data_IF_718149841263
#
_entry.id   IF_718149841263
#
_cell.length_a   1.000
_cell.length_b   1.000
_cell.length_c   1.000
_cell.angle_alpha   90.00
_cell.angle_beta   90.00
_cell.angle_gamma   90.00
#
_symmetry.space_group_name_H-M   'P 1'
#
loop_
_entity.id
_entity.type
_entity.pdbx_description
1 polymer ?
#
# COMPACT_ATOMS: atom_id res chain seq x y z
N UNK A 1 -18.70 -29.47 -6.96
CA UNK A 1 -19.55 -28.80 -7.96
C UNK A 1 -18.22 -28.69 -8.81
N UNK A 2 -18.11 -29.85 -10.20
CA UNK A 2 -16.77 -29.73 -10.85
C UNK A 2 -17.24 -28.49 -12.37
N UNK A 3 -15.74 -27.55 -11.93
CA UNK A 3 -15.74 -26.36 -13.46
C UNK A 3 -16.12 -26.86 -14.88
N UNK A 4 -15.60 -27.87 -14.97
CA UNK A 4 -15.83 -28.62 -16.38
C UNK A 4 -17.14 -28.99 -16.71
N UNK A 5 -17.99 -29.18 -15.86
CA UNK A 5 -19.60 -29.85 -15.96
C UNK A 5 -20.35 -27.81 -16.32
N UNK A 6 -19.73 -26.98 -15.40
CA UNK A 6 -20.75 -25.80 -15.72
C UNK A 6 -20.40 -25.22 -17.29
N UNK A 7 -19.08 -25.05 -18.01
CA UNK A 7 -19.04 -24.79 -18.97
C UNK A 7 -19.36 -25.61 -20.06
N UNK A 8 -20.03 -27.24 -20.00
CA UNK A 8 -20.73 -27.86 -21.15
C UNK A 8 -22.30 -27.31 -20.85
N UNK A 9 -22.75 -26.68 -19.94
CA UNK A 9 -24.09 -26.68 -19.72
C UNK A 9 -24.22 -25.41 -20.51
N UNK A 10 -23.65 -24.12 -20.51
CA UNK A 10 -24.13 -23.10 -20.87
C UNK A 10 -22.75 -22.56 -22.55
N UNK A 11 -22.35 -23.69 -22.90
CA UNK A 11 -21.70 -23.19 -24.15
C UNK A 11 -21.76 -23.66 -25.70
N UNK A 12 -23.26 -23.87 -25.99
CA UNK A 12 -24.27 -24.10 -26.77
C UNK A 12 -25.34 -23.37 -27.22
N UNK A 13 -24.90 -21.94 -28.23
CA UNK A 13 -25.70 -21.65 -28.69
C UNK A 13 -24.99 -20.45 -29.92
N UNK A 14 -24.17 -21.11 -30.01
CA UNK A 14 -23.79 -19.88 -31.60
C UNK A 14 -23.67 -20.40 -32.89
N UNK A 15 -24.33 -21.15 -33.06
CA UNK A 15 -24.74 -21.79 -34.56
C UNK A 15 -26.21 -21.40 -35.00
N UNK A 16 -26.22 -20.47 -35.69
CA UNK A 16 -27.50 -20.11 -36.54
C UNK A 16 -28.06 -18.95 -36.25
N UNK A 17 -27.14 -17.42 -37.34
CA UNK A 17 -27.79 -16.27 -37.33
C UNK A 17 -26.54 -16.03 -38.44
N UNK A 18 -26.84 -16.49 -39.73
CA UNK A 18 -26.34 -16.25 -41.22
C UNK A 18 -27.43 -15.78 -41.91
N UNK A 19 -28.12 -14.80 -41.65
CA UNK A 19 -29.12 -14.06 -43.02
C UNK A 19 -30.26 -13.42 -42.70
N UNK A 20 -29.36 -12.03 -42.25
CA UNK A 20 -30.30 -10.37 -42.78
C UNK A 20 -29.53 -9.52 -43.39
N UNK A 21 -29.94 -9.35 -44.35
CA UNK A 21 -29.46 -8.01 -45.19
C UNK A 21 -28.72 -6.87 -44.28
N UNK A 22 -28.09 -6.60 -43.47
CA UNK A 22 -27.61 -5.20 -43.43
C UNK A 22 -28.31 -3.99 -44.22
N UNK A 23 -29.33 -3.29 -43.51
CA UNK A 23 -29.48 -1.98 -44.03
C UNK A 23 -28.57 -0.96 -43.04
N UNK A 24 -27.53 -0.32 -44.12
CA UNK A 24 -26.67 0.63 -43.37
C UNK A 24 -27.32 1.38 -42.96
N UNK A 25 -27.93 1.68 -42.44
CA UNK A 25 -27.86 3.22 -42.00
C UNK A 25 -26.81 4.26 -41.89
N UNK A 26 -26.13 4.75 -42.63
CA UNK A 26 -24.94 6.20 -42.42
C UNK A 26 -25.55 7.37 -41.29
N UNK A 27 -25.19 6.41 -40.24
CA UNK A 27 -25.44 7.85 -39.06
C UNK A 27 -23.51 8.06 -39.15
N UNK A 28 -23.65 9.16 -39.44
CA UNK A 28 -21.99 9.66 -39.06
C UNK A 28 -22.24 10.15 -37.70
N UNK A 29 -21.13 9.32 -36.95
CA UNK A 29 -20.88 9.96 -35.72
C UNK A 29 -20.31 11.71 -35.62
N UNK A 30 -21.58 11.65 -34.71
CA UNK A 30 -21.83 13.13 -33.90
C UNK A 30 -20.40 13.59 -33.41
N UNK A 31 -19.26 14.36 -33.89
CA UNK A 31 -18.14 14.09 -33.08
C UNK A 31 -18.43 15.24 -31.65
N UNK A 32 -18.62 14.73 -30.87
CA UNK A 32 -18.70 15.02 -29.63
C UNK A 32 -17.73 15.90 -29.06
N UNK A 33 -17.24 16.96 -29.39
CA UNK A 33 -15.82 17.73 -29.05
C UNK A 33 -16.22 17.71 -27.63
N UNK A 34 -15.06 17.26 -26.90
CA UNK A 34 -15.10 17.29 -24.99
C UNK A 34 -15.21 18.39 -24.81
N UNK A 35 -16.71 18.81 -24.17
CA UNK A 35 -16.42 20.24 -23.74
C UNK A 35 -15.53 20.20 -22.26
N UNK A 36 -14.62 21.13 -22.58
CA UNK A 36 -13.63 21.44 -21.62
C UNK A 36 -14.62 21.68 -20.31
N UNK A 37 -15.15 21.08 -19.28
CA UNK A 37 -15.72 21.21 -18.35
C UNK A 37 -14.33 21.67 -17.53
N UNK A 38 -14.32 22.96 -17.13
CA UNK A 38 -14.08 23.87 -16.24
C UNK A 38 -13.69 23.00 -15.21
N UNK A 39 -12.74 22.81 -14.90
CA UNK A 39 -11.77 21.62 -13.96
C UNK A 39 -12.50 22.36 -12.64
N UNK A 40 -13.82 21.88 -11.89
CA UNK A 40 -13.93 22.10 -10.30
C UNK A 40 -12.90 21.58 -9.67
N UNK A 41 -11.96 22.75 -9.04
CA UNK A 41 -10.79 22.14 -8.35
C UNK A 41 -11.61 22.11 -6.90
N UNK A 42 -11.25 20.47 -6.58
CA UNK A 42 -11.16 20.28 -5.13
C UNK A 42 -10.71 20.81 -4.53
N UNK A 43 -11.11 20.47 -2.82
CA UNK A 43 -10.21 20.97 -1.93
C UNK A 43 -8.99 20.26 -1.68
N UNK A 44 -8.15 20.02 -1.33
CA UNK A 44 -7.40 19.08 -0.81
C UNK A 44 -7.53 19.04 0.35
N UNK A 45 -7.00 17.54 0.64
CA UNK A 45 -7.37 16.87 2.02
C UNK A 45 -6.43 15.80 2.55
N UNK A 46 -5.84 15.41 2.97
CA UNK A 46 -5.28 14.43 3.80
C UNK A 46 -5.38 13.41 5.00
N UNK A 47 -5.74 12.51 4.92
CA UNK A 47 -6.32 12.01 5.59
C UNK A 47 -5.43 10.71 6.17
N UNK A 48 -5.26 10.15 7.86
CA UNK A 48 -4.77 8.56 7.67
C UNK A 48 -5.50 7.63 9.09
N UNK A 49 -5.19 6.98 8.85
CA UNK A 49 -5.63 5.67 10.31
C UNK A 49 -5.08 6.18 11.15
N UNK A 50 -6.05 6.31 12.38
CA UNK A 50 -5.15 6.25 13.98
C UNK A 50 -4.51 8.15 14.31
N UNK A 51 -4.28 8.20 15.22
CA UNK A 51 -4.42 9.65 15.53
C UNK A 51 -2.37 10.04 15.49
N UNK A 52 -1.77 9.67 14.30
CA UNK A 52 -1.18 10.22 13.72
C UNK A 52 -0.71 11.59 13.18
N UNK A 53 -1.57 12.64 14.02
CA UNK A 53 -1.27 14.11 13.65
C UNK A 53 0.02 14.87 13.06
N UNK A 54 1.30 14.21 13.52
CA UNK A 54 2.40 14.77 12.98
C UNK A 54 2.73 13.82 11.53
N UNK A 55 2.41 12.79 11.22
CA UNK A 55 2.01 12.64 9.45
C UNK A 55 0.97 13.17 8.53
N UNK A 56 0.56 13.30 9.26
CA UNK A 56 -0.96 14.21 8.66
C UNK A 56 -0.17 15.85 8.33
N UNK A 57 0.02 16.11 9.31
CA UNK A 57 1.07 17.89 9.37
C UNK A 57 2.04 17.50 8.66
N UNK A 58 2.69 16.44 8.40
CA UNK A 58 4.01 16.63 7.11
C UNK A 58 3.61 16.52 5.78
N UNK A 59 2.62 15.01 5.66
CA UNK A 59 1.70 15.66 4.57
C UNK A 59 1.11 16.33 3.89
N UNK A 60 0.69 17.38 4.34
CA UNK A 60 -0.40 18.41 4.36
C UNK A 60 0.95 19.71 4.18
N UNK A 61 1.96 19.70 4.60
CA UNK A 61 3.14 20.93 4.40
C UNK A 61 3.59 20.47 2.96
N UNK A 62 3.88 18.99 3.32
CA UNK A 62 4.44 18.67 1.36
C UNK A 62 3.11 19.29 0.08
N UNK A 63 2.26 18.75 0.47
CA UNK A 63 1.09 19.19 -0.63
C UNK A 63 0.80 20.51 -0.73
N UNK A 64 1.43 21.31 0.59
CA UNK A 64 0.90 22.97 0.01
C UNK A 64 2.19 23.26 -0.19
N UNK A 65 3.35 22.47 -0.11
CA UNK A 65 4.66 23.23 -0.88
C UNK A 65 4.14 23.15 -2.52
N UNK A 66 3.15 22.14 -3.43
CA UNK A 66 3.04 22.00 -4.66
C UNK A 66 3.97 20.97 -5.15
N UNK A 67 4.34 19.66 -4.13
CA UNK A 67 4.49 18.88 -4.37
C UNK A 67 3.88 17.94 -5.00
N UNK A 68 3.91 16.46 -5.58
CA UNK A 68 2.76 15.95 -6.03
C UNK A 68 2.13 15.13 -4.79
N UNK A 69 0.74 14.53 -4.96
CA UNK A 69 -0.23 14.08 -3.50
C UNK A 69 0.75 12.52 -3.45
N UNK A 70 1.58 11.52 -4.48
CA UNK A 70 2.19 11.17 -4.01
C UNK A 70 4.10 11.06 -3.32
N UNK A 71 4.18 12.21 -3.17
CA UNK A 71 5.19 12.85 -2.65
C UNK A 71 4.67 13.21 -0.90
N UNK A 72 3.87 13.77 -0.74
CA UNK A 72 2.67 14.30 0.35
C UNK A 72 2.40 13.01 0.84
N UNK A 73 1.63 11.30 0.22
CA UNK A 73 1.81 10.32 1.14
C UNK A 73 2.94 9.55 1.94
N UNK A 74 4.06 9.69 0.70
CA UNK A 74 5.26 9.19 1.31
C UNK A 74 6.56 10.05 2.25
N UNK A 75 6.40 11.27 2.19
CA UNK A 75 7.06 12.06 3.13
C UNK A 75 6.14 11.84 4.83
N UNK A 76 5.09 11.48 4.47
CA UNK A 76 3.99 11.97 5.76
C UNK A 76 4.23 10.38 6.80
N UNK A 77 4.14 9.57 5.93
CA UNK A 77 3.68 7.99 6.28
C UNK A 77 5.64 7.79 7.32
N UNK A 78 6.57 8.51 6.15
CA UNK A 78 7.95 8.68 6.98
C UNK A 78 8.23 9.15 8.40
N UNK A 79 7.32 9.80 8.43
CA UNK A 79 7.26 10.24 10.20
C UNK A 79 7.17 9.09 10.89
N UNK A 80 6.45 8.55 10.90
CA UNK A 80 5.99 7.10 11.62
C UNK A 80 6.78 6.39 11.57
N UNK A 81 7.38 5.78 10.23
CA UNK A 81 8.81 5.07 9.93
C UNK A 81 10.17 5.34 10.84
N UNK A 82 10.12 6.94 11.05
CA UNK A 82 10.93 6.82 11.50
C UNK A 82 11.05 7.32 13.54
N UNK A 83 10.23 7.53 13.57
CA UNK A 83 9.79 7.84 15.02
C UNK A 83 9.68 6.42 15.99
N UNK A 84 10.93 6.12 17.04
CA UNK A 84 11.58 5.30 17.60
C UNK A 84 10.29 4.90 18.81
N UNK A 85 9.43 5.63 19.22
CA UNK A 85 8.63 5.55 20.22
C UNK A 85 7.56 4.61 19.74
N UNK A 86 7.56 4.60 18.74
CA UNK A 86 6.03 3.91 17.29
C UNK A 86 6.68 2.43 17.64
N UNK A 87 5.79 1.50 18.41
CA UNK A 87 6.34 -0.04 18.18
C UNK A 87 5.87 -0.66 17.25
N UNK A 88 4.64 0.16 16.38
CA UNK A 88 4.04 -0.85 15.80
C UNK A 88 4.40 -0.61 14.40
N UNK A 89 4.99 0.84 13.73
CA UNK A 89 5.31 1.02 12.12
C UNK A 89 6.97 1.25 12.34
N UNK A 90 7.17 0.81 11.50
CA UNK A 90 8.76 1.69 10.92
C UNK A 90 10.01 1.08 12.44
N UNK A 91 11.13 2.21 12.35
CA UNK A 91 11.97 1.74 13.39
C UNK A 91 11.49 1.84 14.69
N UNK A 92 11.93 0.65 15.72
CA UNK A 92 11.09 0.92 16.70
C UNK A 92 9.91 -0.44 16.89
N UNK A 93 9.48 -1.10 16.15
CA UNK A 93 8.72 -1.69 15.82
C UNK A 93 8.83 -3.10 16.49
N UNK A 94 7.80 -4.08 16.97
CA UNK A 94 8.25 -4.98 17.79
C UNK A 94 8.46 -6.12 16.72
N UNK A 95 9.92 -6.68 17.23
CA UNK A 95 10.05 -8.16 16.31
C UNK A 95 9.14 -9.26 16.27
N UNK A 96 9.47 -10.04 14.94
CA UNK A 96 9.27 -11.13 15.40
C UNK A 96 9.51 -12.14 16.28
N UNK A 97 8.94 -13.66 16.06
CA UNK A 97 9.20 -14.50 17.09
C UNK A 97 10.59 -14.52 16.91
N UNK A 98 11.56 -14.47 16.18
CA UNK A 98 12.97 -14.54 15.77
C UNK A 98 13.84 -13.89 16.23
N UNK A 99 13.10 -12.89 16.64
CA UNK A 99 14.02 -11.52 16.70
C UNK A 99 13.97 -10.26 15.92
N UNK A 100 13.49 -10.32 14.75
CA UNK A 100 13.91 -9.20 13.57
C UNK A 100 12.78 -8.89 13.39
N UNK A 101 13.00 -7.27 13.84
CA UNK A 101 12.14 -6.17 13.12
C UNK A 101 11.75 -6.14 11.50
N UNK A 102 10.62 -6.85 11.02
CA UNK A 102 10.15 -6.67 9.62
C UNK A 102 8.97 -6.04 9.14
N UNK A 103 9.63 -5.36 7.98
CA UNK A 103 8.23 -4.12 7.31
C UNK A 103 7.76 -4.47 6.32
N UNK A 104 6.52 -4.12 6.30
CA UNK A 104 5.38 -4.22 4.94
C UNK A 104 4.87 -2.63 4.97
N UNK A 105 5.50 -2.40 3.42
CA UNK A 105 4.70 -1.27 2.82
C UNK A 105 3.84 -1.40 1.65
N UNK A 106 3.39 -0.31 1.09
CA UNK A 106 2.71 0.06 -0.43
C UNK A 106 2.42 1.48 -0.75
N UNK A 107 2.18 1.65 -1.81
CA UNK A 107 2.35 2.51 -1.98
C UNK A 107 1.54 2.65 -3.24
N UNK A 108 0.71 3.60 -3.86
CA UNK A 108 -0.26 4.03 -5.01
C UNK A 108 -0.24 5.18 -5.44
N UNK A 109 -0.15 5.32 -6.69
CA UNK A 109 -0.11 6.75 -7.46
C UNK A 109 -1.75 7.12 -8.19
N UNK A 110 -2.11 7.80 -8.50
CA UNK A 110 -3.06 8.77 -9.23
C UNK A 110 -3.62 7.69 -10.49
N UNK A 111 -2.50 7.44 -11.04
CA UNK A 111 -2.17 6.82 -12.74
C UNK A 111 -2.72 5.29 -12.43
N UNK A 112 -2.79 4.39 -11.33
CA UNK A 112 -3.06 2.89 -10.63
C UNK A 112 -1.74 2.45 -10.79
N UNK A 113 -0.62 3.03 -10.78
CA UNK A 113 0.72 2.26 -10.58
C UNK A 113 1.09 2.17 -8.78
N UNK A 114 1.65 0.96 -8.35
CA UNK A 114 1.39 0.53 -7.42
C UNK A 114 2.95 0.02 -7.02
N UNK A 115 3.69 0.17 -5.87
CA UNK A 115 4.47 -0.54 -5.47
C UNK A 115 4.69 -1.35 -3.75
N UNK A 116 5.16 -2.16 -3.69
CA UNK A 116 4.91 -3.11 -2.32
C UNK A 116 6.29 -3.68 -1.73
N UNK A 117 6.43 -3.65 -0.77
CA UNK A 117 7.73 -4.30 0.04
C UNK A 117 7.29 -4.95 0.98
N UNK A 118 7.47 -6.24 1.04
CA UNK A 118 7.18 -7.62 2.14
C UNK A 118 8.18 -7.95 3.16
N UNK A 119 7.77 -8.31 4.40
CA UNK A 119 9.22 -8.76 5.04
C UNK A 119 10.57 -7.97 4.96
N UNK A 120 10.49 -6.97 4.63
CA UNK A 120 11.63 -6.13 4.62
C UNK A 120 12.64 -6.06 5.71
N UNK A 121 13.73 -5.98 5.89
CA UNK A 121 14.66 -5.90 7.09
C UNK A 121 15.35 -4.60 7.02
N UNK A 122 15.85 -4.33 8.19
CA UNK A 122 17.55 -3.11 8.00
C UNK A 122 17.22 -1.92 7.43
N UNK A 123 16.07 -1.21 6.66
CA UNK A 123 15.60 -0.45 6.12
C UNK A 123 14.81 0.14 6.94
N UNK A 124 15.22 1.88 7.37
CA UNK A 124 14.65 2.53 7.78
C UNK A 124 12.87 2.74 7.50
N UNK A 125 13.07 3.39 6.10
CA UNK A 125 11.53 3.85 5.33
C UNK A 125 11.22 2.93 4.31
N UNK A 126 10.76 1.51 4.62
CA UNK A 126 10.35 0.63 3.67
C UNK A 126 9.48 1.03 2.61
N UNK A 127 8.71 2.96 2.79
CA UNK A 127 7.17 2.88 2.19
C UNK A 127 8.09 3.61 1.16
N UNK A 128 9.84 4.12 1.22
CA UNK A 128 10.76 4.55 0.06
C UNK A 128 11.04 3.88 -0.84
N UNK A 129 11.64 2.27 -0.26
CA UNK A 129 11.73 1.58 -1.39
C UNK A 129 10.71 0.92 -2.14
N UNK A 130 9.25 1.00 -1.54
CA UNK A 130 8.31 0.48 -2.70
C UNK A 130 7.80 1.04 -3.49
N UNK A 131 7.98 2.65 -3.32
CA UNK A 131 8.10 3.95 -4.22
C UNK A 131 8.91 3.17 -5.26
N UNK A 132 10.30 3.37 -4.74
CA UNK A 132 11.37 2.45 -6.30
C UNK A 132 10.74 1.39 -6.61
N UNK A 133 10.19 0.11 -5.98
CA UNK A 133 9.97 -0.71 -6.63
C UNK A 133 8.67 -0.51 -7.85
N UNK A 134 7.95 0.45 -7.77
CA UNK A 134 6.70 1.18 -8.89
C UNK A 134 7.61 1.81 -9.99
N UNK A 135 8.53 2.96 -9.20
CA UNK A 135 9.16 3.62 -10.05
C UNK A 135 10.13 3.03 -11.12
N UNK A 136 10.93 2.26 -10.50
CA UNK A 136 11.95 1.80 -10.98
C UNK A 136 12.32 0.33 -11.57
N UNK A 137 11.26 -0.68 -11.46
CA UNK A 137 11.25 -2.29 -11.86
C UNK A 137 9.37 -2.44 -12.79
N UNK A 138 9.74 -3.89 -13.38
CA UNK A 138 8.36 -3.75 -13.65
C UNK A 138 7.39 -4.40 -13.24
N UNK A 139 8.11 -4.94 -11.70
CA UNK A 139 6.92 -5.51 -10.71
C UNK A 139 6.68 -4.30 -9.49
N UNK A 140 5.91 -5.11 -8.81
CA UNK A 140 4.82 -4.33 -8.31
C UNK A 140 5.21 -5.11 -6.76
N UNK A 141 5.56 -6.19 -6.13
CA UNK A 141 5.87 -6.63 -4.97
C UNK A 141 7.47 -7.35 -5.15
N UNK A 142 8.66 -6.89 -4.26
CA UNK A 142 9.67 -7.57 -3.49
C UNK A 142 9.66 -7.94 -2.40
N UNK A 143 10.36 -9.19 -1.93
CA UNK A 143 10.49 -9.68 -0.27
C UNK A 143 11.41 -10.11 -0.28
N UNK A 144 11.47 -9.83 1.30
CA UNK A 144 12.47 -10.74 1.90
C UNK A 144 14.09 -10.08 1.66
N UNK A 145 15.01 -10.95 1.50
CA UNK A 145 16.16 -10.93 1.28
C UNK A 145 16.68 -10.04 0.02
N UNK A 146 15.28 -10.09 -1.26
CA UNK A 146 14.95 -9.65 -2.69
C UNK A 146 15.13 -8.45 -2.46
N UNK A 147 14.00 -7.98 -1.70
CA UNK A 147 13.92 -6.35 -1.60
C UNK A 147 14.48 -5.86 -0.67
N UNK A 148 15.34 -6.69 0.45
CA UNK A 148 16.62 -5.68 1.07
C UNK A 148 17.62 -5.55 -0.02
N UNK A 149 18.26 -6.74 -1.02
CA UNK A 149 19.31 -6.21 -2.30
C UNK A 149 18.56 -5.08 -2.98
N UNK A 150 17.26 -4.99 -3.32
CA UNK A 150 17.29 -4.37 -4.28
C UNK A 150 17.23 -3.02 -3.32
N UNK A 151 16.87 -2.73 -2.47
CA UNK A 151 16.80 -1.25 -1.40
C UNK A 151 18.45 -1.10 -1.31
N UNK A 152 19.42 -1.84 -1.18
CA UNK A 152 20.97 -1.22 -1.78
C UNK A 152 21.18 -0.91 -2.69
N UNK A 153 20.93 -1.55 -3.65
CA UNK A 153 21.01 -1.20 -5.03
C UNK A 153 20.89 -0.05 -5.48
N UNK A 154 19.80 0.37 -4.89
CA UNK A 154 19.25 2.21 -4.58
C UNK A 154 19.59 2.94 -4.03
N UNK A 155 20.84 2.70 -3.01
CA UNK A 155 21.27 3.42 -2.58
C UNK A 155 20.92 3.70 -0.70
N UNK A 156 20.24 2.35 -0.37
CA UNK A 156 19.79 2.52 0.95
C UNK A 156 20.80 2.28 1.72
N UNK A 157 20.44 3.00 3.46
CA UNK A 157 21.52 1.89 4.14
C UNK A 157 20.98 1.23 5.55
N UNK A 158 21.42 0.25 5.43
CA UNK A 158 21.88 -0.79 6.82
C UNK A 158 21.05 -0.65 7.95
N UNK A 159 20.34 -0.23 8.45
CA UNK A 159 19.93 0.30 10.33
C UNK A 159 19.80 -1.17 10.93
N UNK A 160 19.91 -0.87 12.58
CA UNK A 160 19.21 -1.50 12.94
C UNK A 160 18.03 -0.86 13.60
N UNK A 161 16.90 -1.93 13.10
CA UNK A 161 15.56 -0.86 13.72
C UNK A 161 14.94 -1.58 14.88
N UNK A 162 15.79 -2.39 15.95
CA UNK A 162 15.22 -2.51 17.13
C UNK A 162 15.92 -1.29 18.36
N UNK A 163 14.77 -0.52 18.91
CA UNK A 163 15.35 0.17 19.87
C UNK A 163 15.35 -0.92 21.55
N UNK A 164 16.27 -0.19 22.44
CA UNK A 164 16.34 -0.72 23.49
C UNK A 164 14.80 -1.14 24.10
N UNK A 165 13.73 -0.63 24.16
CA UNK A 165 13.09 -0.44 24.36
C UNK A 165 12.06 -1.88 23.91
N UNK A 166 12.12 -1.77 22.90
CA UNK A 166 11.63 -3.18 22.10
C UNK A 166 12.30 -4.51 22.00
N UNK A 167 13.97 -4.11 22.55
CA UNK A 167 14.79 -5.70 22.79
C UNK A 167 14.26 -5.82 24.00
N UNK A 168 14.25 -5.06 25.04
CA UNK A 168 14.12 -5.47 26.58
C UNK A 168 12.45 -6.18 26.28
N UNK A 169 11.63 -6.00 25.89
CA UNK A 169 10.23 -6.45 25.71
C UNK A 169 10.47 -7.84 24.83
N UNK A 170 11.21 -7.97 23.88
CA UNK A 170 11.48 -9.22 23.60
C UNK A 170 11.93 -10.47 24.07
N UNK A 171 13.28 -9.85 25.18
CA UNK A 171 13.93 -10.80 25.82
C UNK A 171 12.99 -10.92 26.91
N UNK A 172 11.80 -10.10 27.40
CA UNK A 172 10.98 -10.46 28.88
C UNK A 172 9.93 -11.84 28.00
N UNK A 173 9.28 -11.24 26.53
CA UNK A 173 8.20 -11.87 25.77
C UNK A 173 9.21 -13.55 25.73
N UNK A 174 10.15 -13.77 25.48
CA UNK A 174 10.82 -14.91 25.01
C UNK A 174 10.40 -15.72 26.67
N UNK A 175 10.77 -15.47 28.11
CA UNK A 175 10.80 -16.07 28.86
C UNK A 175 9.59 -16.15 28.93
N UNK A 176 8.47 -15.41 29.52
CA UNK A 176 6.48 -15.82 29.85
C UNK A 176 6.02 -16.62 28.44
N UNK A 177 5.87 -15.89 27.05
CA UNK A 177 5.41 -16.85 25.70
C UNK A 177 4.98 -18.17 25.77
N UNK A 178 4.11 -18.76 25.82
CA UNK A 178 3.49 -19.72 25.52
C UNK A 178 2.46 -19.40 24.04
N UNK A 179 3.57 -19.21 23.28
CA UNK A 179 3.19 -18.58 21.76
C UNK A 179 1.58 -19.67 21.53
N UNK A 180 0.52 -18.54 22.27
CA UNK A 180 -1.03 -18.88 21.99
C UNK A 180 -1.53 -17.66 21.68
N UNK A 181 -1.64 -17.43 19.92
CA UNK A 181 -2.09 -16.30 19.74
C UNK A 181 -3.76 -16.85 19.10
N UNK A 182 -4.78 -15.99 19.67
CA UNK A 182 -6.16 -16.17 19.42
C UNK A 182 -6.07 -16.13 17.77
N UNK A 183 -6.96 -17.29 17.37
CA UNK A 183 -7.63 -17.40 15.54
C UNK A 183 -7.65 -15.83 15.45
N UNK A 184 -7.49 -15.28 14.38
CA UNK A 184 -7.56 -13.81 13.67
C UNK A 184 -8.17 -12.72 14.42
N UNK A 185 -7.19 -12.75 15.48
CA UNK A 185 -6.91 -11.60 16.57
C UNK A 185 -5.67 -11.02 16.73
N UNK A 186 -5.60 -9.80 15.71
CA UNK A 186 -4.66 -9.09 15.50
C UNK A 186 -4.51 -7.74 16.15
N UNK A 187 -3.61 -7.63 17.40
CA UNK A 187 -3.63 -6.45 17.82
C UNK A 187 -2.29 -5.65 17.30
N UNK A 188 -2.07 -4.80 16.42
CA UNK A 188 -1.39 -3.87 16.04
C UNK A 188 -1.90 -2.80 15.29
N UNK A 189 -1.25 -1.82 15.07
CA UNK A 189 -1.32 -0.31 14.63
C UNK A 189 -0.56 -0.52 13.24
N UNK A 190 -1.38 0.09 11.96
CA UNK A 190 -0.76 0.39 10.73
C UNK A 190 -0.63 1.59 10.60
N UNK A 191 0.04 2.61 9.82
CA UNK A 191 -0.74 3.98 9.37
C UNK A 191 -0.69 3.76 7.90
N UNK A 192 -2.10 3.81 7.30
CA UNK A 192 -2.64 3.91 6.29
C UNK A 192 -2.92 5.48 5.89
N UNK A 193 -2.46 5.98 4.88
CA UNK A 193 -2.38 7.22 4.50
C UNK A 193 -3.02 7.51 2.98
N UNK A 194 -4.04 8.68 2.62
CA UNK A 194 -4.54 9.21 1.65
C UNK A 194 -4.23 10.57 1.32
N UNK A 195 -4.05 10.99 -0.01
CA UNK A 195 -3.42 12.70 -0.19
C UNK A 195 -4.32 12.52 -1.57
N UNK A 196 -5.47 13.97 -1.54
CA UNK A 196 -6.21 14.66 -2.36
C UNK A 196 -5.44 15.73 -2.62
N UNK A 197 -5.47 16.64 -4.03
CA UNK A 197 -4.86 17.29 -4.01
C UNK A 197 -5.92 18.50 -4.81
N UNK A 198 -5.77 19.89 -4.99
CA UNK A 198 -6.60 21.14 -5.73
C UNK A 198 -7.20 20.74 -7.22
N UNK A 199 -6.15 19.72 -7.92
CA UNK A 199 -6.27 18.64 -9.54
C UNK A 199 -7.71 17.65 -9.45
N UNK A 200 -7.90 16.76 -8.04
CA UNK A 200 -8.44 15.95 -8.30
C UNK A 200 -7.72 14.72 -8.28
N UNK A 201 -6.19 14.93 -8.49
CA UNK A 201 -5.31 13.63 -8.04
C UNK A 201 -5.25 12.81 -6.48
N UNK A 202 -5.35 11.25 -6.50
CA UNK A 202 -5.28 10.91 -5.50
C UNK A 202 -3.77 10.35 -5.50
N UNK A 203 -3.30 9.83 -3.76
CA UNK A 203 -2.04 8.91 -3.75
C UNK A 203 -2.51 8.26 -2.35
N UNK A 204 -2.30 7.17 -2.21
CA UNK A 204 -1.73 6.74 -0.83
C UNK A 204 -0.76 5.48 -0.29
N UNK A 205 -0.94 5.55 0.89
CA UNK A 205 0.50 4.75 1.36
C UNK A 205 0.10 4.04 2.49
N UNK A 206 0.65 2.76 2.61
CA UNK A 206 0.38 2.15 3.86
C UNK A 206 1.73 1.66 4.67
N UNK A 207 1.61 1.42 5.24
CA UNK A 207 3.10 0.91 6.20
C UNK A 207 3.34 0.42 7.75
N UNK A 208 3.78 -0.48 7.82
CA UNK A 208 3.64 -1.63 9.07
C UNK A 208 5.09 -2.37 9.47
N UNK A 209 5.64 -2.18 10.72
CA UNK A 209 6.19 -3.33 11.44
C UNK A 209 5.23 -4.93 11.29
N UNK A 210 3.98 -4.63 11.76
CA UNK A 210 3.00 -5.73 11.45
C UNK A 210 3.12 -6.01 13.39
N UNK A 211 2.38 -7.71 13.40
CA UNK A 211 1.82 -7.86 14.97
C UNK A 211 3.09 -8.32 15.51
N UNK A 212 3.38 -7.72 16.56
CA UNK A 212 4.40 -8.18 17.92
C UNK A 212 4.75 -9.54 17.49
N UNK A 213 5.75 -10.22 17.98
CA UNK A 213 6.05 -11.57 17.63
C UNK A 213 5.05 -12.61 17.02
N UNK A 214 5.15 -12.02 15.52
CA UNK A 214 4.35 -12.81 14.48
C UNK A 214 5.36 -13.94 14.56
N UNK A 215 4.96 -14.70 13.43
CA UNK A 215 5.71 -15.76 12.91
C UNK A 215 6.57 -15.21 11.77
N UNK A 216 7.59 -15.84 11.88
CA UNK A 216 8.96 -15.35 10.65
C UNK A 216 8.33 -15.66 8.73
N UNK A 217 8.01 -14.50 8.39
CA UNK A 217 7.08 -14.50 7.34
C UNK A 217 5.66 -14.65 7.04
N UNK A 218 5.38 -14.19 8.49
CA UNK A 218 4.02 -13.57 8.54
C UNK A 218 4.02 -12.21 7.88
N UNK A 219 3.15 -12.13 6.49
CA UNK A 219 2.82 -10.82 5.88
C UNK A 219 1.13 -10.10 6.53
N UNK A 220 0.57 -8.90 6.48
CA UNK A 220 -0.49 -8.48 6.76
C UNK A 220 -1.22 -8.22 5.85
N UNK A 221 -2.29 -7.40 5.78
CA UNK A 221 -3.15 -6.94 4.95
C UNK A 221 -2.43 -5.55 3.93
N UNK A 222 -1.22 -4.52 4.95
CA UNK A 222 -0.79 -3.53 4.90
C UNK A 222 -0.24 -3.26 3.23
N UNK A 223 0.42 -4.34 2.71
CA UNK A 223 1.63 -3.95 1.64
C UNK A 223 0.80 -4.60 0.22
N UNK A 224 -0.45 -4.90 0.64
CA UNK A 224 -1.54 -5.39 -0.36
C UNK A 224 -2.27 -5.03 -0.53
N UNK A 225 -1.91 -4.47 -2.04
CA UNK A 225 -2.88 -3.67 -2.85
C UNK A 225 -4.50 -4.33 -2.54
N UNK A 226 -5.18 -3.45 -3.26
CA UNK A 226 -7.09 -3.93 -2.52
C UNK A 226 -7.15 -4.92 -1.38
N UNK A 227 -6.58 -4.65 -0.55
CA UNK A 227 -6.47 -4.87 1.13
C UNK A 227 -6.33 -3.90 1.74
N UNK A 228 -5.05 -3.22 2.26
CA UNK A 228 -4.35 -2.71 2.68
C UNK A 228 -4.59 -0.87 2.22
N UNK A 229 -4.69 -0.96 1.02
CA UNK A 229 -4.54 0.62 0.26
C UNK A 229 -5.15 -0.28 -1.51
N UNK A 230 -5.88 0.72 -1.82
CA UNK A 230 -6.35 1.04 -2.97
C UNK A 230 -6.63 2.55 -3.01
N UNK A 231 -6.41 2.71 -5.12
CA UNK A 231 -6.54 4.08 -5.58
C UNK A 231 -6.97 4.20 -6.77
N UNK A 232 -8.19 4.91 -7.01
CA UNK A 232 -8.64 5.00 -8.21
C UNK A 232 -9.18 6.14 -8.59
N UNK A 233 -8.52 7.13 -9.27
CA UNK A 233 -8.74 8.18 -9.87
C UNK A 233 -9.74 8.93 -10.08
N UNK A 234 -10.51 7.97 -10.58
CA UNK A 234 -11.95 8.16 -10.89
C UNK A 234 -12.97 8.16 -10.08
N UNK A 235 -12.45 6.96 -8.84
CA UNK A 235 -13.87 6.67 -7.82
C UNK A 235 -13.30 7.28 -6.66
N UNK A 236 -12.02 7.30 -6.17
CA UNK A 236 -11.23 7.76 -4.70
C UNK A 236 -10.64 6.70 -4.26
N UNK A 237 -10.00 6.81 -2.92
CA UNK A 237 -9.01 6.21 -2.33
C UNK A 237 -9.63 5.41 -1.17
N UNK A 238 -9.10 4.35 -0.81
CA UNK A 238 -9.03 3.66 0.42
C UNK A 238 -8.02 3.48 1.18
N UNK A 239 -7.94 3.01 2.28
CA UNK A 239 -7.06 2.77 3.58
C UNK A 239 -7.56 1.56 4.41
N UNK A 240 -7.15 0.30 4.79
CA UNK A 240 -7.37 -0.43 6.17
C UNK A 240 -6.14 -0.70 6.66
N UNK A 241 -6.37 -0.73 8.47
CA UNK A 241 -5.66 -0.89 9.18
C UNK A 241 -6.28 -1.74 10.36
#
# INVERSE_FOLDING_TARGET
MERRKFLKKYGISTAGLLSAPALFAKTTPKTVTPNKTASIKSKPVVVCTWNFENASAKAWEVLQSGASVLDAVEEGVKVEEADVTNETVGMGGRPDRDGNVTLDACIMDKDGNCGSVVYLQNIKHPISVARKVMEETPHIILAGKGALQFALEQGFQKEDLMTDSTRKQYEEWKITSKYQTPINIENHDTIGMLALDENGDIAGACTTSGMAYKMAGRVGASPIIGAGLFVDNEVGGATAT
#
